data_IF_822193426700
#
_entry.id   IF_822193426700
#
_cell.length_a   1.000
_cell.length_b   1.000
_cell.length_c   1.000
_cell.angle_alpha   90.00
_cell.angle_beta   90.00
_cell.angle_gamma   90.00
#
_symmetry.space_group_name_H-M   'P 1'
#
loop_
_entity.id
_entity.type
_entity.pdbx_description
1 polymer ?
#
# COMPACT_ATOMS: atom_id res chain seq x y z
N UNK A 1 -54.81 10.31 4.92
CA UNK A 1 -54.46 12.03 5.03
C UNK A 1 -52.97 11.94 5.28
N UNK A 2 -52.23 11.94 4.42
CA UNK A 2 -50.47 12.23 4.59
C UNK A 2 -50.35 13.86 5.33
N UNK A 3 -49.80 13.63 5.91
CA UNK A 3 -49.32 15.40 6.52
C UNK A 3 -48.44 15.59 5.57
N UNK A 4 -48.54 17.00 4.77
CA UNK A 4 -47.64 17.86 4.54
C UNK A 4 -46.59 18.60 5.29
N UNK A 5 -45.53 17.71 5.54
CA UNK A 5 -44.31 18.46 6.48
C UNK A 5 -44.06 19.69 5.72
N UNK A 6 -44.15 20.92 6.02
CA UNK A 6 -44.17 21.79 4.92
C UNK A 6 -42.50 22.21 5.75
N UNK A 7 -41.61 22.58 4.29
CA UNK A 7 -40.33 22.77 4.24
C UNK A 7 -40.07 24.24 5.04
N UNK A 8 -38.82 24.18 6.12
CA UNK A 8 -38.70 25.44 7.10
C UNK A 8 -37.78 26.77 6.17
N UNK A 9 -38.33 27.62 6.50
CA UNK A 9 -38.00 29.04 6.09
C UNK A 9 -37.31 29.10 5.69
N UNK A 10 -35.82 28.74 5.76
CA UNK A 10 -34.65 28.54 5.24
C UNK A 10 -34.52 28.49 3.73
N UNK A 11 -35.26 27.72 3.25
CA UNK A 11 -35.55 27.36 2.01
C UNK A 11 -36.43 28.43 1.23
N UNK A 12 -37.04 29.58 1.41
CA UNK A 12 -37.92 30.30 0.82
C UNK A 12 -36.81 31.47 0.64
N UNK A 13 -35.99 31.78 1.03
CA UNK A 13 -35.08 32.87 0.55
C UNK A 13 -34.34 32.97 -0.49
N UNK A 14 -34.49 31.74 -1.12
CA UNK A 14 -33.29 31.63 -2.46
C UNK A 14 -34.33 31.86 -3.80
N UNK A 15 -35.66 32.12 -3.86
CA UNK A 15 -36.30 32.38 -4.91
C UNK A 15 -36.86 33.87 -5.30
N UNK A 16 -36.16 35.21 -4.29
CA UNK A 16 -35.80 36.29 -4.94
C UNK A 16 -34.87 36.56 -5.54
N UNK A 17 -34.81 37.76 -6.51
CA UNK A 17 -33.42 37.95 -6.84
C UNK A 17 -33.02 39.25 -5.89
N UNK A 18 -32.13 39.03 -5.38
CA UNK A 18 -30.83 40.04 -4.85
C UNK A 18 -31.31 41.68 -5.18
N UNK A 19 -31.80 42.90 -4.68
CA UNK A 19 -32.01 44.05 -5.11
C UNK A 19 -30.47 44.18 -5.68
N UNK A 20 -30.62 44.95 -6.84
CA UNK A 20 -29.12 45.43 -7.63
C UNK A 20 -28.18 44.08 -8.77
N UNK A 21 -29.01 43.01 -8.51
CA UNK A 21 -28.60 42.11 -9.93
C UNK A 21 -29.61 42.08 -11.00
N UNK A 22 -29.14 42.02 -12.41
CA UNK A 22 -30.24 41.82 -13.72
C UNK A 22 -30.64 40.24 -13.38
N UNK A 23 -32.03 40.50 -13.29
CA UNK A 23 -33.01 39.45 -13.46
C UNK A 23 -32.05 37.72 -14.27
N UNK A 24 -31.22 38.73 -15.60
CA UNK A 24 -30.98 37.62 -16.84
C UNK A 24 -30.06 37.01 -15.86
N UNK A 25 -29.35 37.92 -15.27
CA UNK A 25 -28.01 37.40 -14.55
C UNK A 25 -28.20 36.42 -13.18
N UNK A 26 -29.50 36.47 -12.64
CA UNK A 26 -29.82 36.11 -11.19
C UNK A 26 -30.76 34.37 -12.09
N UNK A 27 -31.09 34.32 -13.24
CA UNK A 27 -31.48 32.86 -13.78
C UNK A 27 -30.52 32.48 -13.93
N UNK A 28 -29.34 32.64 -14.72
CA UNK A 28 -28.40 31.94 -15.16
C UNK A 28 -27.42 31.63 -14.32
N UNK A 29 -27.03 32.50 -13.06
CA UNK A 29 -27.04 31.91 -11.66
C UNK A 29 -27.84 30.66 -11.10
N UNK A 30 -29.11 30.87 -11.14
CA UNK A 30 -29.58 29.54 -10.69
C UNK A 30 -29.29 28.17 -12.00
N UNK A 31 -29.69 28.31 -13.09
CA UNK A 31 -29.67 27.37 -13.83
C UNK A 31 -28.26 26.95 -13.78
N UNK A 32 -27.16 27.83 -13.49
CA UNK A 32 -25.91 27.04 -13.45
C UNK A 32 -25.70 26.25 -11.69
N UNK A 33 -25.96 26.67 -11.05
CA UNK A 33 -26.38 25.82 -9.23
C UNK A 33 -26.84 24.78 -10.18
N UNK A 34 -28.51 24.47 -10.40
CA UNK A 34 -28.83 23.76 -11.03
C UNK A 34 -28.07 22.72 -12.11
N UNK A 35 -27.04 23.04 -12.55
CA UNK A 35 -26.62 22.09 -13.58
C UNK A 35 -24.86 21.65 -12.85
N UNK A 36 -24.70 22.45 -11.77
CA UNK A 36 -23.56 22.12 -11.14
C UNK A 36 -24.00 20.64 -9.92
N UNK A 37 -25.35 20.77 -9.14
CA UNK A 37 -26.02 19.70 -8.62
C UNK A 37 -25.79 18.51 -9.31
N UNK A 38 -26.48 18.32 -10.98
CA UNK A 38 -26.81 17.30 -11.86
C UNK A 38 -25.15 16.76 -12.17
N UNK A 39 -24.29 17.57 -12.24
CA UNK A 39 -22.71 17.32 -12.51
C UNK A 39 -22.41 16.28 -11.53
N UNK A 40 -22.33 16.99 -9.90
CA UNK A 40 -22.38 16.17 -9.21
C UNK A 40 -22.69 14.94 -8.56
N UNK A 41 -23.83 14.97 -8.82
CA UNK A 41 -25.17 13.63 -9.02
C UNK A 41 -24.90 12.28 -10.05
N UNK A 42 -24.20 13.09 -11.15
CA UNK A 42 -23.66 11.92 -12.53
C UNK A 42 -21.91 11.23 -12.02
N UNK A 43 -21.25 12.43 -11.41
CA UNK A 43 -19.89 11.74 -10.94
C UNK A 43 -20.20 10.91 -9.58
N UNK A 44 -21.04 10.88 -8.44
CA UNK A 44 -21.52 10.07 -7.42
C UNK A 44 -22.13 8.71 -7.79
N UNK A 45 -23.14 8.70 -9.04
CA UNK A 45 -23.26 7.55 -9.98
C UNK A 45 -22.40 6.97 -10.68
N UNK A 46 -21.37 7.36 -11.27
CA UNK A 46 -20.59 7.02 -11.69
C UNK A 46 -19.35 6.54 -11.22
N UNK A 47 -18.94 6.98 -9.98
CA UNK A 47 -18.23 6.42 -8.56
C UNK A 47 -18.58 5.11 -8.00
N UNK A 48 -19.98 5.11 -7.73
CA UNK A 48 -20.68 4.00 -7.54
C UNK A 48 -20.56 2.57 -8.45
N UNK A 49 -20.57 3.21 -9.14
CA UNK A 49 -20.39 2.10 -10.91
C UNK A 49 -19.40 1.39 -10.85
N UNK A 50 -18.41 2.18 -10.60
CA UNK A 50 -16.89 1.78 -10.33
C UNK A 50 -16.74 0.65 -9.06
N UNK A 51 -17.38 1.32 -8.67
CA UNK A 51 -16.92 0.58 -6.78
C UNK A 51 -17.72 -0.74 -7.09
N UNK A 52 -18.80 -0.97 -7.39
CA UNK A 52 -19.62 -2.09 -8.14
C UNK A 52 -18.72 -2.78 -8.47
N UNK A 53 -18.83 -2.83 -10.06
CA UNK A 53 -17.82 -3.30 -10.43
C UNK A 53 -16.37 -4.17 -9.87
N UNK A 54 -15.49 -3.23 -9.09
CA UNK A 54 -14.77 -3.90 -8.13
C UNK A 54 -15.16 -4.85 -7.28
N UNK A 55 -16.35 -4.58 -6.55
CA UNK A 55 -16.92 -5.65 -5.50
C UNK A 55 -17.39 -7.07 -6.50
N UNK A 56 -18.05 -7.13 -7.07
CA UNK A 56 -18.31 -8.14 -8.60
C UNK A 56 -17.46 -9.05 -8.72
N UNK A 57 -16.24 -8.52 -8.75
CA UNK A 57 -15.24 -9.40 -9.25
C UNK A 57 -14.51 -10.34 -8.47
N UNK A 58 -14.95 -10.04 -6.70
CA UNK A 58 -14.50 -10.72 -5.83
C UNK A 58 -15.89 -11.32 -5.25
N UNK A 59 -16.77 -11.67 -6.41
CA UNK A 59 -18.12 -12.55 -5.77
C UNK A 59 -18.30 -13.69 -6.85
N UNK A 60 -17.50 -14.15 -7.47
CA UNK A 60 -17.23 -16.10 -7.97
C UNK A 60 -16.61 -16.57 -7.05
N UNK A 61 -17.29 -16.98 -5.64
CA UNK A 61 -16.53 -17.83 -4.88
C UNK A 61 -17.06 -19.35 -5.73
N UNK A 62 -15.97 -19.94 -6.15
CA UNK A 62 -15.84 -21.23 -6.17
C UNK A 62 -15.95 -21.91 -5.04
N UNK A 63 -16.41 -23.26 -5.08
CA UNK A 63 -16.27 -24.52 -3.58
C UNK A 63 -14.79 -24.17 -2.84
N UNK A 64 -15.43 -24.52 -1.73
CA UNK A 64 -14.28 -24.11 -0.30
C UNK A 64 -13.46 -24.98 -0.40
N UNK A 65 -13.27 -26.39 -1.06
CA UNK A 65 -12.24 -26.99 -1.08
C UNK A 65 -11.42 -27.12 -1.76
N UNK A 66 -11.48 -26.65 -3.24
CA UNK A 66 -10.30 -26.63 -4.28
C UNK A 66 -9.42 -25.15 -4.00
N UNK A 67 -10.17 -24.32 -3.06
CA UNK A 67 -8.80 -22.93 -2.77
C UNK A 67 -8.17 -23.33 -1.61
N UNK A 68 -8.34 -24.52 -0.84
CA UNK A 68 -7.20 -24.50 0.55
C UNK A 68 -6.11 -24.81 -0.41
N UNK A 69 -6.07 -26.11 -1.15
CA UNK A 69 -4.47 -26.61 -1.92
C UNK A 69 -3.65 -25.29 -2.39
N UNK A 70 -4.37 -24.68 -3.11
CA UNK A 70 -4.03 -23.60 -4.12
C UNK A 70 -3.26 -22.18 -3.06
N UNK A 71 -3.91 -22.10 -2.19
CA UNK A 71 -3.64 -20.89 -1.42
C UNK A 71 -2.70 -21.87 -0.27
N UNK A 72 -2.34 -22.92 0.18
CA UNK A 72 -1.74 -23.21 0.93
C UNK A 72 0.02 -24.04 -0.07
N UNK A 73 -0.25 -24.04 -1.07
CA UNK A 73 1.17 -23.89 -1.64
C UNK A 73 1.89 -22.35 -2.21
N UNK A 74 0.86 -21.59 -1.90
CA UNK A 74 1.58 -20.37 -2.23
C UNK A 74 1.68 -19.62 -0.98
N UNK A 75 1.16 -19.56 0.21
CA UNK A 75 1.93 -20.15 1.73
C UNK A 75 3.11 -20.72 1.68
N UNK A 76 3.11 -21.63 1.36
CA UNK A 76 4.65 -22.38 1.82
C UNK A 76 5.19 -21.81 0.79
N UNK A 77 5.21 -21.63 -0.50
CA UNK A 77 6.54 -21.04 -1.60
C UNK A 77 6.68 -19.65 -0.90
N UNK A 78 6.10 -18.68 -0.13
CA UNK A 78 6.35 -17.42 0.47
C UNK A 78 7.18 -17.89 1.60
N UNK A 79 6.63 -19.17 1.98
CA UNK A 79 7.78 -19.33 3.59
C UNK A 79 8.91 -19.65 3.00
N UNK A 80 8.61 -20.64 1.92
CA UNK A 80 10.31 -21.04 1.61
C UNK A 80 10.59 -19.74 1.16
N UNK A 81 10.50 -18.95 0.32
CA UNK A 81 11.32 -17.75 -0.01
C UNK A 81 11.65 -16.60 1.11
N UNK A 82 11.22 -16.83 2.06
CA UNK A 82 11.13 -15.99 3.64
C UNK A 82 12.48 -16.89 4.52
N UNK A 83 12.30 -18.03 4.41
CA UNK A 83 13.85 -18.96 4.89
C UNK A 83 15.15 -18.64 4.59
N UNK A 84 14.77 -18.23 3.39
CA UNK A 84 15.99 -17.46 2.65
C UNK A 84 16.75 -16.32 3.81
N UNK A 85 16.13 -15.58 4.15
CA UNK A 85 16.53 -14.27 5.01
C UNK A 85 16.79 -14.63 6.45
N UNK A 86 16.67 -15.91 6.98
CA UNK A 86 16.73 -16.31 8.34
C UNK A 86 18.32 -16.57 8.44
N UNK A 87 18.44 -15.71 9.82
CA UNK A 87 19.94 -15.70 10.18
C UNK A 87 21.12 -15.45 9.83
N UNK A 88 20.92 -14.48 8.06
CA UNK A 88 21.61 -13.72 7.71
C UNK A 88 22.39 -12.90 8.18
N UNK A 89 21.74 -11.77 9.14
CA UNK A 89 21.71 -10.63 10.20
C UNK A 89 22.62 -11.48 11.35
N UNK A 90 22.30 -12.47 11.59
CA UNK A 90 23.05 -13.27 12.83
C UNK A 90 24.65 -13.44 13.10
N UNK A 91 25.70 -12.94 11.57
CA UNK A 91 26.97 -13.20 11.41
C UNK A 91 27.30 -12.15 11.95
N UNK A 92 26.52 -10.76 11.75
CA UNK A 92 26.86 -9.32 12.16
C UNK A 92 26.52 -9.07 13.63
N UNK A 93 26.17 -9.89 14.18
CA UNK A 93 25.65 -9.86 15.55
C UNK A 93 27.73 -9.86 15.95
N UNK A 94 27.98 -8.97 16.84
CA UNK A 94 29.67 -9.24 17.67
C UNK A 94 29.24 -10.39 17.90
N UNK A 95 29.83 -11.71 18.19
CA UNK A 95 29.79 -12.90 19.31
C UNK A 95 29.96 -12.13 20.73
N UNK A 96 28.51 -12.12 20.75
CA UNK A 96 28.69 -11.23 22.08
C UNK A 96 29.54 -12.18 23.24
N UNK A 97 30.97 -10.95 24.14
CA UNK A 97 31.37 -11.08 24.98
C UNK A 97 30.78 -11.63 26.04
N UNK A 98 30.34 -12.79 26.30
CA UNK A 98 29.91 -14.07 27.05
C UNK A 98 28.87 -13.30 28.58
N UNK A 99 28.01 -12.33 27.62
CA UNK A 99 26.65 -12.01 28.36
C UNK A 99 26.00 -12.76 28.55
N UNK A 100 25.77 -13.71 29.55
CA UNK A 100 24.29 -13.90 29.89
C UNK A 100 23.31 -13.15 29.39
N UNK A 101 23.04 -13.24 28.42
CA UNK A 101 21.72 -12.73 27.68
C UNK A 101 20.41 -12.82 28.73
N UNK A 102 19.56 -11.95 29.42
CA UNK A 102 19.07 -11.88 30.35
C UNK A 102 18.18 -12.91 29.89
N UNK A 103 17.93 -14.00 30.90
CA UNK A 103 16.43 -15.09 30.46
C UNK A 103 15.32 -14.11 30.18
N UNK A 104 14.38 -14.64 29.11
CA UNK A 104 12.95 -14.28 29.11
C UNK A 104 11.90 -14.47 29.93
N UNK A 105 11.36 -13.67 30.57
CA UNK A 105 10.47 -13.88 31.25
C UNK A 105 9.93 -15.72 31.04
N UNK A 106 9.08 -15.72 29.92
CA UNK A 106 8.94 -17.16 29.32
C UNK A 106 9.91 -18.34 29.69
N UNK A 107 11.18 -17.87 29.55
CA UNK A 107 12.38 -18.78 30.04
C UNK A 107 12.88 -19.13 31.65
N UNK A 108 11.92 -18.28 32.47
CA UNK A 108 12.48 -18.12 33.83
C UNK A 108 10.93 -19.24 34.50
N UNK A 109 9.66 -18.98 34.24
CA UNK A 109 8.76 -19.80 34.03
C UNK A 109 8.92 -21.14 33.59
N UNK A 110 9.51 -21.21 32.85
CA UNK A 110 9.85 -22.79 32.47
C UNK A 110 10.86 -23.18 33.28
N UNK A 111 11.56 -22.98 33.66
CA UNK A 111 12.76 -23.19 34.64
C UNK A 111 11.57 -23.19 36.15
N UNK A 112 11.10 -22.33 36.58
CA UNK A 112 10.33 -22.70 37.17
C UNK A 112 9.36 -23.91 37.67
N UNK A 113 8.45 -24.04 36.62
CA UNK A 113 7.59 -25.46 36.09
C UNK A 113 8.64 -26.51 36.11
N UNK A 114 9.67 -26.85 35.77
CA UNK A 114 10.94 -27.82 35.98
C UNK A 114 10.80 -28.06 37.08
N UNK A 115 11.18 -27.21 37.76
CA UNK A 115 11.75 -27.45 38.85
C UNK A 115 10.59 -27.77 40.15
N UNK A 116 9.71 -27.45 39.61
CA UNK A 116 7.79 -27.67 40.48
C UNK A 116 7.86 -29.17 40.00
N UNK A 117 8.55 -29.84 39.08
CA UNK A 117 7.94 -31.04 38.90
C UNK A 117 6.88 -30.60 37.32
N UNK A 118 6.30 -29.99 36.94
CA UNK A 118 5.03 -29.84 36.41
C UNK A 118 5.41 -29.80 34.60
N UNK A 119 5.70 -31.07 33.87
CA UNK A 119 6.14 -30.71 32.93
C UNK A 119 5.29 -30.19 32.06
N UNK A 120 4.04 -30.72 32.24
CA UNK A 120 2.95 -30.94 31.15
C UNK A 120 3.20 -29.15 30.77
N UNK A 121 2.80 -28.45 32.07
CA UNK A 121 2.68 -26.60 31.91
C UNK A 121 4.18 -26.27 31.35
N UNK A 122 5.62 -26.79 31.83
CA UNK A 122 6.67 -26.30 31.15
C UNK A 122 6.51 -26.50 29.42
N UNK A 123 6.24 -27.98 28.91
CA UNK A 123 6.29 -28.24 27.54
C UNK A 123 5.09 -26.89 26.85
N UNK A 124 3.98 -26.70 27.24
CA UNK A 124 3.28 -25.41 26.76
C UNK A 124 3.98 -24.37 26.35
N UNK A 125 4.46 -23.73 27.70
CA UNK A 125 5.22 -22.42 27.68
C UNK A 125 6.36 -22.87 27.16
N UNK A 126 6.97 -24.26 26.49
CA UNK A 126 8.19 -24.06 25.84
C UNK A 126 7.44 -24.07 24.17
N UNK A 127 6.23 -24.45 23.98
CA UNK A 127 5.78 -24.20 22.23
C UNK A 127 5.70 -22.72 22.12
N UNK A 128 4.54 -22.39 23.30
CA UNK A 128 4.47 -20.70 23.31
C UNK A 128 5.56 -19.68 22.92
N UNK A 129 6.80 -20.18 23.67
CA UNK A 129 7.86 -19.21 23.34
C UNK A 129 8.69 -19.58 22.06
N UNK A 130 8.64 -20.92 21.65
CA UNK A 130 9.11 -21.44 20.23
C UNK A 130 7.93 -20.62 19.45
N UNK A 131 7.12 -20.42 19.37
CA UNK A 131 6.12 -19.58 18.43
C UNK A 131 6.13 -18.33 18.43
N UNK A 132 6.80 -17.87 19.41
CA UNK A 132 7.52 -16.41 19.44
C UNK A 132 8.10 -15.70 18.69
N UNK A 133 8.91 -17.02 19.35
CA UNK A 133 10.50 -16.63 18.48
C UNK A 133 10.72 -16.83 16.74
N UNK A 134 9.62 -17.68 16.45
CA UNK A 134 9.39 -18.03 15.04
C UNK A 134 8.73 -16.53 14.77
N UNK A 135 7.82 -16.29 15.25
CA UNK A 135 7.55 -15.03 15.04
C UNK A 135 8.61 -13.83 14.90
N UNK A 136 8.98 -13.79 15.74
CA UNK A 136 10.57 -12.57 15.68
C UNK A 136 11.72 -12.98 14.78
N UNK A 137 11.83 -13.91 14.16
CA UNK A 137 12.45 -14.42 13.03
C UNK A 137 11.89 -14.09 11.49
N UNK A 138 10.44 -14.28 11.61
CA UNK A 138 9.56 -14.28 10.35
C UNK A 138 9.22 -12.22 10.45
N UNK A 139 9.34 -11.97 11.41
CA UNK A 139 9.10 -10.67 10.85
C UNK A 139 10.65 -9.63 10.51
N UNK A 140 11.84 -10.04 11.28
CA UNK A 140 13.10 -9.81 10.64
C UNK A 140 13.84 -9.75 9.66
N UNK A 141 12.64 -11.03 8.98
CA UNK A 141 13.12 -11.66 7.50
C UNK A 141 12.35 -10.88 6.39
N UNK A 142 11.08 -10.68 6.84
CA UNK A 142 10.31 -9.85 6.12
C UNK A 142 10.64 -8.00 6.11
N UNK A 143 11.31 -7.87 6.57
CA UNK A 143 11.90 -5.97 6.85
C UNK A 143 13.23 -6.39 6.21
N UNK A 144 14.20 -7.90 5.72
CA UNK A 144 15.14 -8.12 5.06
C UNK A 144 15.17 -8.18 3.53
N UNK A 145 13.62 -8.56 3.44
CA UNK A 145 13.23 -8.96 2.08
C UNK A 145 12.73 -7.38 1.46
N UNK A 146 12.12 -6.83 2.19
CA UNK A 146 11.75 -5.62 1.92
C UNK A 146 12.49 -4.33 1.60
N UNK A 147 13.86 -4.80 2.08
CA UNK A 147 15.11 -3.61 1.92
C UNK A 147 15.87 -4.23 0.89
N UNK A 148 15.92 -5.26 1.00
CA UNK A 148 15.79 -6.00 -0.90
C UNK A 148 15.71 -5.74 -1.93
N UNK A 149 13.63 -5.48 -1.90
CA UNK A 149 13.59 -4.98 -3.28
C UNK A 149 13.39 -3.35 -3.40
N UNK A 150 13.45 -2.80 -1.79
CA UNK A 150 13.28 -1.52 -2.06
C UNK A 150 14.68 -0.94 -2.37
N UNK A 151 16.01 -1.81 -2.21
CA UNK A 151 16.95 -1.35 -2.51
C UNK A 151 17.23 -1.37 -4.40
N UNK A 152 16.45 -2.55 -4.77
CA UNK A 152 16.59 -2.70 -6.34
C UNK A 152 15.65 -1.97 -7.18
N UNK A 153 14.34 -1.52 -6.05
CA UNK A 153 13.66 -0.64 -7.70
C UNK A 153 14.43 0.85 -6.93
N UNK A 154 14.80 1.25 -5.93
CA UNK A 154 16.03 2.84 -6.05
C UNK A 154 17.28 2.44 -7.31
N UNK A 155 17.83 1.09 -7.46
CA UNK A 155 18.60 1.30 -8.86
C UNK A 155 18.07 1.41 -9.96
N UNK A 156 16.90 0.46 -10.15
CA UNK A 156 15.97 0.59 -11.90
C UNK A 156 15.72 1.66 -11.53
N UNK A 157 15.02 2.67 -10.72
CA UNK A 157 14.64 3.82 -10.74
C UNK A 157 15.38 4.99 -11.04
N UNK A 158 17.02 4.75 -10.78
CA UNK A 158 18.22 5.42 -10.82
C UNK A 158 18.75 5.34 -11.90
N UNK A 159 18.56 3.79 -12.99
CA UNK A 159 19.03 3.68 -14.07
C UNK A 159 18.09 4.60 -15.24
N UNK A 160 17.11 4.24 -15.02
CA UNK A 160 16.10 4.31 -15.58
C UNK A 160 16.04 6.29 -16.07
N UNK A 161 16.43 6.88 -14.67
CA UNK A 161 16.61 8.88 -14.89
C UNK A 161 17.98 8.53 -15.95
N UNK A 162 19.19 7.81 -15.52
CA UNK A 162 20.30 7.87 -16.37
C UNK A 162 19.87 7.60 -18.12
N UNK A 163 18.96 6.83 -18.45
CA UNK A 163 18.90 6.30 -19.63
C UNK A 163 17.84 7.14 -20.31
N UNK A 164 17.35 8.55 -19.67
CA UNK A 164 16.65 9.38 -20.25
C UNK A 164 17.84 10.57 -20.18
N UNK A 165 18.68 10.45 -21.62
CA UNK A 165 19.52 10.67 -22.50
C UNK A 165 18.28 11.88 -23.25
N UNK A 166 17.99 13.41 -22.87
CA UNK A 166 17.16 14.19 -23.64
C UNK A 166 17.42 14.02 -25.50
N UNK A 167 16.64 13.86 -26.45
CA UNK A 167 17.44 13.96 -27.69
C UNK A 167 18.17 15.37 -28.46
N UNK A 168 17.96 16.45 -26.82
CA UNK A 168 18.63 17.42 -27.55
C UNK A 168 20.08 17.82 -26.94
N UNK A 169 20.49 16.93 -26.35
CA UNK A 169 21.95 16.80 -25.48
C UNK A 169 22.76 16.92 -26.68
N UNK A 170 23.66 18.72 -26.37
CA UNK A 170 24.49 18.76 -26.74
C UNK A 170 25.29 17.74 -28.09
N UNK A 171 24.75 17.71 -29.07
CA UNK A 171 25.63 17.11 -30.74
C UNK A 171 26.91 17.96 -30.84
N UNK A 172 28.01 17.63 -29.18
CA UNK A 172 28.76 18.23 -29.87
C UNK A 172 29.51 17.77 -30.88
N UNK A 173 29.69 18.45 -32.11
CA UNK A 173 31.03 18.50 -32.95
C UNK A 173 30.69 17.33 -33.99
N UNK A 174 29.97 17.52 -34.75
CA UNK A 174 29.58 17.21 -36.37
C UNK A 174 28.80 18.52 -37.06
N UNK A 175 28.58 19.37 -36.64
CA UNK A 175 27.90 20.31 -37.39
C UNK A 175 29.51 21.36 -37.98
N UNK A 176 30.40 21.46 -37.48
CA UNK A 176 31.67 22.22 -37.98
C UNK A 176 32.57 21.50 -38.94
N UNK A 177 32.44 20.13 -38.78
CA UNK A 177 32.80 19.50 -39.83
C UNK A 177 32.27 19.74 -41.42
N UNK A 178 31.08 20.17 -41.55
CA UNK A 178 30.64 20.43 -42.65
C UNK A 178 30.22 21.68 -43.41
N UNK A 179 30.69 22.64 -42.30
CA UNK A 179 30.80 24.17 -42.84
C UNK A 179 31.84 24.61 -43.27
N UNK A 180 32.80 23.84 -43.67
CA UNK A 180 34.41 23.86 -44.17
C UNK A 180 34.50 23.58 -45.80
N UNK A 181 33.29 23.02 -46.31
CA UNK A 181 33.32 22.19 -47.66
C UNK A 181 33.35 23.05 -48.47
N UNK A 182 33.13 24.73 -48.42
CA UNK A 182 32.72 25.67 -49.46
C UNK A 182 33.72 26.67 -50.41
N UNK A 183 35.08 26.48 -50.58
CA UNK A 183 35.82 26.41 -51.16
C UNK A 183 36.78 26.21 -51.29
N UNK A 184 36.77 25.56 -52.87
CA UNK A 184 37.93 25.32 -53.67
C UNK A 184 37.15 24.05 -54.79
N UNK A 185 36.66 25.07 -55.60
CA UNK A 185 37.10 24.33 -57.41
C UNK A 185 36.18 25.78 -58.03
#
# INVERSE_FOLDING_TARGET
MAENQLPSAEEQECLACLPGVPLDMWNKFQNLKKKNLEMKNQEKCQRNKRQKRKRSQKGKMKSSEEITDSQESVKERHFKELTQYFGINDRFKPLASKETTQKSGLEISIDKCVAEGNIVQAEELSDRLATRELGVKITKAVACRNFVKAKQDVEVTQEARKKKKLAWGFEAKKRWETKSNMGYM
#
